data_IF_847242937603
#
_entry.id   IF_847242937603
#
_cell.length_a   1.000
_cell.length_b   1.000
_cell.length_c   1.000
_cell.angle_alpha   90.00
_cell.angle_beta   90.00
_cell.angle_gamma   90.00
#
_symmetry.space_group_name_H-M   'P 1'
#
loop_
_entity.id
_entity.type
_entity.pdbx_description
1 polymer ?
#
# COMPACT_ATOMS: atom_id res chain seq x y z
N UNK A 1 -14.41 23.75 3.50
CA UNK A 1 -15.16 22.49 3.65
C UNK A 1 -14.17 21.98 2.48
N UNK A 2 -13.23 21.28 2.59
CA UNK A 2 -12.57 20.03 1.15
C UNK A 2 -13.74 19.36 1.12
N UNK A 3 -14.22 19.34 -0.22
CA UNK A 3 -15.10 18.20 -0.52
C UNK A 3 -13.91 16.76 -0.78
N UNK A 4 -14.74 16.24 -0.31
CA UNK A 4 -14.06 14.34 0.11
C UNK A 4 -13.87 14.09 -1.60
N UNK A 5 -12.86 14.17 -2.37
CA UNK A 5 -12.87 14.09 -3.74
C UNK A 5 -13.17 11.81 -3.21
N UNK A 6 -14.13 11.64 -4.43
CA UNK A 6 -14.06 10.65 -4.15
C UNK A 6 -12.94 10.08 -5.17
N UNK A 7 -12.56 8.65 -4.61
CA UNK A 7 -11.24 8.39 -5.20
C UNK A 7 -11.40 7.76 -6.29
N UNK A 8 -11.04 7.05 -7.60
CA UNK A 8 -11.25 6.64 -8.30
C UNK A 8 -10.08 5.17 -8.18
N UNK A 9 -10.82 3.92 -7.39
CA UNK A 9 -10.54 2.70 -7.21
C UNK A 9 -10.81 1.91 -7.93
N UNK A 10 -9.63 0.98 -8.68
CA UNK A 10 -9.77 0.13 -9.85
C UNK A 10 -9.23 -0.94 -9.12
N UNK A 11 -10.13 -2.26 -8.98
CA UNK A 11 -9.51 -3.87 -8.54
C UNK A 11 -9.15 -4.17 -10.28
N UNK A 12 -7.98 -4.46 -9.99
CA UNK A 12 -7.19 -5.59 -11.01
C UNK A 12 -7.07 -7.52 -10.30
N UNK A 13 -7.24 -8.26 -11.13
CA UNK A 13 -7.26 -9.60 -10.79
C UNK A 13 -5.77 -10.24 -11.24
N UNK A 14 -5.10 -10.63 -10.18
CA UNK A 14 -3.59 -11.10 -10.66
C UNK A 14 -2.31 -10.40 -11.33
N UNK A 15 -2.73 -9.26 -11.92
CA UNK A 15 -1.73 -8.42 -11.97
C UNK A 15 -2.53 -6.78 -12.69
N UNK A 16 -1.90 -6.10 -12.71
CA UNK A 16 -1.89 -4.44 -13.46
C UNK A 16 -2.12 -4.50 -14.79
N UNK A 17 -2.81 -3.71 -15.20
CA UNK A 17 -3.07 -3.55 -16.74
C UNK A 17 -1.17 -3.24 -17.33
N UNK A 18 -0.79 -3.32 -18.38
CA UNK A 18 0.55 -3.04 -19.10
C UNK A 18 0.47 -1.11 -19.04
N UNK A 19 1.67 -0.82 -19.23
CA UNK A 19 0.93 1.02 -19.48
C UNK A 19 0.87 1.53 -18.78
N UNK A 20 0.40 1.29 -17.29
CA UNK A 20 0.47 2.31 -15.98
C UNK A 20 1.29 3.08 -16.22
N UNK A 21 0.95 4.19 -15.79
CA UNK A 21 2.32 5.43 -15.60
C UNK A 21 2.30 5.51 -14.23
N UNK A 22 2.83 5.35 -12.92
CA UNK A 22 3.04 6.08 -11.46
C UNK A 22 3.78 7.43 -11.50
N UNK A 23 4.54 7.52 -12.87
CA UNK A 23 5.72 8.76 -12.77
C UNK A 23 6.53 8.33 -11.60
N UNK A 24 7.17 8.99 -10.75
CA UNK A 24 8.69 9.15 -9.97
C UNK A 24 8.66 8.27 -8.77
N UNK A 25 7.43 8.65 -8.19
CA UNK A 25 7.19 7.92 -6.99
C UNK A 25 5.65 6.82 -6.67
N UNK A 26 5.49 5.75 -5.92
CA UNK A 26 3.98 5.41 -6.07
C UNK A 26 4.21 4.77 -4.45
N UNK A 27 3.12 5.57 -3.65
CA UNK A 27 2.76 5.07 -2.37
C UNK A 27 2.51 3.27 -2.60
N UNK A 28 2.44 2.24 -1.68
CA UNK A 28 2.36 0.87 -1.92
C UNK A 28 1.95 0.10 -0.62
N UNK A 29 0.90 -0.49 -0.28
CA UNK A 29 0.30 -0.85 0.53
C UNK A 29 0.13 -2.52 0.26
N UNK A 30 -0.27 -3.17 1.20
CA UNK A 30 -0.47 -4.56 0.88
C UNK A 30 -1.49 -5.23 2.14
N UNK A 31 -2.26 -6.58 1.50
CA UNK A 31 -3.50 -6.94 2.84
C UNK A 31 -2.69 -8.49 2.61
N UNK A 32 -2.40 -9.07 4.03
CA UNK A 32 -2.67 -10.68 3.96
C UNK A 32 -3.71 -11.23 4.93
N UNK A 33 -3.62 -12.73 4.80
CA UNK A 33 -4.46 -13.05 5.93
C UNK A 33 -3.96 -13.38 7.55
N UNK A 34 -2.82 -12.44 7.51
CA UNK A 34 -2.38 -12.40 9.02
C UNK A 34 -1.31 -11.90 8.79
N UNK A 35 0.00 -12.09 10.06
CA UNK A 35 1.22 -11.23 10.17
C UNK A 35 2.38 -12.41 10.09
N UNK A 36 2.17 -13.57 9.78
CA UNK A 36 2.96 -14.51 9.70
C UNK A 36 3.66 -15.04 8.17
N UNK A 37 4.35 -14.53 7.68
CA UNK A 37 4.10 -14.41 6.72
C UNK A 37 4.47 -15.69 5.68
N UNK A 38 4.74 -16.93 6.23
CA UNK A 38 4.91 -18.33 5.74
C UNK A 38 3.42 -19.35 5.77
N UNK A 39 2.60 -18.62 6.98
CA UNK A 39 1.73 -19.33 6.35
C UNK A 39 0.24 -18.17 6.30
N UNK A 40 0.06 -16.73 6.49
CA UNK A 40 -1.07 -15.64 6.05
C UNK A 40 -0.29 -15.39 4.56
N UNK A 41 -0.87 -15.47 3.63
CA UNK A 41 -0.70 -15.47 2.33
C UNK A 41 -1.13 -13.84 1.84
N UNK A 42 -0.29 -13.40 1.18
CA UNK A 42 -0.41 -12.10 0.52
C UNK A 42 -1.97 -12.26 0.25
N UNK A 43 -2.82 -11.14 0.00
CA UNK A 43 -3.89 -11.49 -0.49
C UNK A 43 -4.21 -10.03 -1.74
N UNK A 44 -3.99 -8.40 -1.30
CA UNK A 44 -3.93 -7.57 -2.10
C UNK A 44 -2.32 -7.00 -2.53
N UNK A 45 -2.20 -6.27 -3.24
CA UNK A 45 -1.52 -5.09 -3.27
C UNK A 45 -2.02 -3.35 -3.21
N UNK A 46 -2.08 -2.72 -2.73
CA UNK A 46 -2.58 -1.20 -3.41
C UNK A 46 -1.34 -0.36 -3.90
N UNK A 47 -1.72 0.43 -4.80
CA UNK A 47 -0.77 1.19 -5.30
C UNK A 47 -1.48 2.42 -6.08
N UNK A 48 -0.96 3.81 -5.43
CA UNK A 48 -0.99 5.21 -6.24
C UNK A 48 -0.55 5.96 -6.21
N UNK A 49 -0.54 7.00 -7.19
CA UNK A 49 0.72 7.96 -7.60
C UNK A 49 0.30 9.55 -6.78
N UNK A 50 -0.85 9.80 -5.70
CA UNK A 50 -1.47 10.69 -5.52
C UNK A 50 -2.11 11.43 -6.33
N UNK A 51 -2.41 10.79 -7.55
CA UNK A 51 -3.20 11.98 -8.46
C UNK A 51 -4.64 11.48 -8.52
N UNK A 52 -5.01 10.74 -7.05
CA UNK A 52 -6.42 10.72 -6.71
C UNK A 52 -7.09 8.87 -6.89
N UNK A 53 -6.40 8.28 -8.03
CA UNK A 53 -6.54 6.74 -8.43
C UNK A 53 -5.77 6.13 -7.60
N UNK A 54 -6.59 4.56 -7.22
CA UNK A 54 -5.88 4.11 -6.44
C UNK A 54 -5.68 2.79 -7.49
N UNK A 55 -5.20 1.79 -7.66
CA UNK A 55 -4.93 0.69 -8.23
C UNK A 55 -5.00 -0.54 -7.03
N UNK A 56 -5.74 -1.70 -6.95
CA UNK A 56 -5.32 -2.63 -6.14
C UNK A 56 -5.54 -3.90 -7.01
N UNK A 57 -4.45 -4.97 -6.78
CA UNK A 57 -4.28 -6.27 -7.46
C UNK A 57 -4.37 -7.00 -6.19
N UNK A 58 -5.51 -7.60 -6.69
CA UNK A 58 -5.70 -9.20 -5.86
C UNK A 58 -5.24 -10.49 -5.75
N UNK A 59 -4.98 -11.03 -5.69
CA UNK A 59 -4.52 -12.33 -5.73
C UNK A 59 -5.30 -13.22 -5.25
N UNK A 60 -5.45 -14.66 -5.80
CA UNK A 60 -6.09 -15.68 -5.69
C UNK A 60 -5.22 -16.78 -5.10
N UNK A 61 -5.25 -18.08 -4.19
CA UNK A 61 -4.37 -18.40 -3.53
C UNK A 61 -3.23 -19.02 -4.31
N UNK A 62 -3.35 -19.31 -5.86
CA UNK A 62 -2.62 -20.31 -6.26
C UNK A 62 -1.14 -19.52 -7.51
N UNK A 63 -1.84 -18.30 -7.70
CA UNK A 63 -1.11 -17.49 -9.00
C UNK A 63 -0.96 -16.09 -8.21
N UNK A 64 0.46 -15.95 -8.41
CA UNK A 64 1.44 -14.86 -7.85
C UNK A 64 1.99 -14.20 -9.37
N UNK A 65 1.57 -14.39 -10.52
CA UNK A 65 2.33 -13.85 -12.00
C UNK A 65 1.88 -12.61 -12.62
N UNK A 66 2.53 -11.99 -11.40
CA UNK A 66 2.18 -9.99 -11.59
C UNK A 66 3.22 -9.35 -12.48
N UNK A 67 2.95 -9.85 -13.58
CA UNK A 67 4.66 -9.54 -14.29
C UNK A 67 4.63 -7.43 -14.68
N UNK A 68 3.26 -7.08 -14.72
CA UNK A 68 3.58 -5.63 -14.80
C UNK A 68 3.63 -4.98 -13.33
N UNK A 69 3.33 -5.57 -12.21
CA UNK A 69 3.45 -5.18 -11.06
C UNK A 69 5.07 -5.22 -10.65
N UNK A 70 5.49 -6.53 -10.39
CA UNK A 70 6.92 -6.85 -10.77
C UNK A 70 7.53 -5.89 -11.36
N UNK A 71 7.69 -5.63 -12.56
CA UNK A 71 8.08 -4.42 -13.46
C UNK A 71 8.28 -3.09 -12.93
N UNK A 72 7.06 -2.81 -11.88
CA UNK A 72 7.56 -1.57 -11.28
C UNK A 72 8.11 -1.68 -9.85
N UNK A 73 7.91 -2.94 -8.90
CA UNK A 73 8.71 -3.20 -7.94
C UNK A 73 10.38 -3.00 -8.25
N UNK A 74 10.42 -3.89 -9.46
CA UNK A 74 11.82 -3.67 -9.85
C UNK A 74 12.70 -2.30 -10.77
N UNK A 75 11.98 -1.63 -10.82
CA UNK A 75 12.04 -0.23 -11.36
C UNK A 75 12.92 0.64 -10.61
N UNK A 76 14.27 1.04 -10.48
CA UNK A 76 14.82 1.50 -9.91
C UNK A 76 14.64 3.47 -10.53
N UNK A 77 13.90 3.66 -11.09
CA UNK A 77 13.46 5.15 -11.12
C UNK A 77 12.19 5.53 -10.79
N UNK A 78 11.95 4.38 -9.99
CA UNK A 78 10.24 4.86 -9.37
C UNK A 78 10.62 4.59 -7.73
N UNK A 79 10.35 5.68 -6.85
CA UNK A 79 10.45 5.86 -5.61
C UNK A 79 8.87 4.56 -5.15
N UNK A 80 9.70 3.53 -4.43
CA UNK A 80 8.29 2.80 -3.91
C UNK A 80 8.04 3.17 -2.36
N UNK A 81 6.99 4.06 -1.59
CA UNK A 81 6.67 4.28 -0.46
C UNK A 81 6.11 3.67 0.18
N UNK A 82 6.63 3.41 1.25
CA UNK A 82 5.62 2.57 2.60
C UNK A 82 5.81 2.88 3.83
N UNK A 83 4.49 2.36 4.37
CA UNK A 83 4.88 2.88 5.88
C UNK A 83 5.32 1.67 6.96
N UNK A 84 6.00 1.38 7.58
CA UNK A 84 6.59 -0.14 7.70
C UNK A 84 7.17 -0.97 6.78
N UNK A 85 7.91 -0.73 5.91
CA UNK A 85 8.25 -1.24 4.33
C UNK A 85 9.24 -2.56 4.86
N UNK A 86 9.67 -2.86 5.74
CA UNK A 86 10.21 -4.25 6.53
C UNK A 86 9.28 -5.34 5.79
N UNK A 87 7.75 -5.07 5.86
CA UNK A 87 6.63 -6.06 6.51
C UNK A 87 6.58 -6.32 5.34
N UNK A 88 5.76 -5.36 4.47
CA UNK A 88 5.75 -5.08 3.07
C UNK A 88 6.36 -5.08 1.92
N UNK A 89 7.96 -5.24 1.75
CA UNK A 89 8.67 -5.85 1.00
C UNK A 89 8.73 -7.33 1.39
N UNK A 90 9.10 -7.68 2.22
CA UNK A 90 9.17 -9.01 2.85
C UNK A 90 8.22 -9.94 2.39
N UNK A 91 6.48 -9.82 1.97
CA UNK A 91 5.64 -10.77 1.96
C UNK A 91 5.61 -10.49 0.18
N UNK A 92 6.17 -9.25 -0.55
CA UNK A 92 5.41 -9.21 -1.76
C UNK A 92 6.89 -10.23 -2.32
N UNK A 93 8.49 -9.96 -1.91
CA UNK A 93 9.28 -10.66 -2.04
C UNK A 93 8.95 -12.53 -2.24
N UNK A 94 8.55 -12.64 -0.85
CA UNK A 94 8.37 -13.98 -0.68
C UNK A 94 7.30 -14.58 -1.93
N UNK A 95 6.28 -14.10 -1.62
CA UNK A 95 5.06 -14.50 -2.79
C UNK A 95 5.23 -14.19 -4.26
N UNK A 96 5.95 -13.06 -4.94
CA UNK A 96 5.90 -12.14 -5.83
C UNK A 96 7.28 -12.91 -6.11
N UNK A 97 8.36 -13.69 -5.53
CA UNK A 97 9.56 -13.80 -6.18
C UNK A 97 10.74 -12.74 -6.42
N UNK A 98 10.23 -11.56 -6.24
CA UNK A 98 11.09 -10.12 -6.83
C UNK A 98 11.78 -9.56 -5.67
N UNK A 99 13.06 -8.88 -6.31
CA UNK A 99 13.05 -7.85 -4.98
C UNK A 99 12.55 -6.25 -4.93
N UNK A 100 12.27 -5.88 -4.45
CA UNK A 100 11.91 -4.40 -4.27
C UNK A 100 12.77 -3.56 -4.88
N UNK A 101 13.62 -2.67 -5.61
CA UNK A 101 14.24 -1.77 -5.30
C UNK A 101 13.60 0.21 -5.13
N UNK A 102 14.17 0.70 -4.81
CA UNK A 102 14.27 2.50 -4.41
C UNK A 102 12.76 2.54 -3.24
N UNK A 103 13.37 2.14 -2.18
CA UNK A 103 12.16 1.92 -1.18
C UNK A 103 12.39 2.97 -0.58
N UNK A 104 11.20 3.50 0.12
CA UNK A 104 11.55 4.30 1.32
C UNK A 104 9.96 4.24 1.88
N UNK A 105 10.97 4.45 3.29
CA UNK A 105 10.13 3.77 4.96
C UNK A 105 9.79 5.26 5.66
N UNK A 106 8.26 5.28 5.24
CA UNK A 106 8.02 6.96 6.32
C UNK A 106 8.16 6.38 7.73
N UNK A 107 7.75 5.11 8.01
CA UNK A 107 7.85 5.13 10.03
C UNK A 107 9.55 4.96 10.18
N UNK A 108 10.52 5.02 9.27
CA UNK A 108 11.68 5.08 9.74
C UNK A 108 12.01 6.93 9.54
N UNK A 109 12.02 7.23 8.78
CA UNK A 109 11.84 8.36 8.70
C UNK A 109 11.48 9.27 9.65
N UNK A 110 9.90 9.19 10.41
CA UNK A 110 9.68 9.65 11.49
C UNK A 110 10.43 9.11 12.72
N UNK A 111 10.66 7.95 12.65
CA UNK A 111 11.83 7.99 13.69
C UNK A 111 13.01 8.79 13.48
N UNK A 112 13.66 8.94 12.49
CA UNK A 112 14.78 10.09 12.39
C UNK A 112 14.76 11.43 12.85
N UNK A 113 13.34 11.89 12.44
CA UNK A 113 13.74 13.45 12.26
C UNK A 113 12.26 14.04 13.47
N UNK A 114 11.74 12.69 14.14
CA UNK A 114 10.44 13.40 14.85
C UNK A 114 10.97 12.42 16.36
N UNK A 115 12.42 12.97 16.87
CA UNK A 115 13.03 12.22 17.70
C UNK A 115 11.96 13.00 19.19
N UNK A 116 11.07 13.45 19.33
CA UNK A 116 10.64 13.86 20.36
C UNK A 116 9.33 13.61 20.70
N UNK A 117 9.18 12.21 20.04
CA UNK A 117 8.20 10.98 20.32
C UNK A 117 8.40 9.95 20.05
N UNK A 118 7.34 8.52 20.72
CA UNK A 118 7.32 7.13 20.38
C UNK A 118 6.09 6.99 19.48
N UNK A 119 5.68 7.80 19.05
CA UNK A 119 4.47 7.59 17.91
C UNK A 119 4.83 8.06 16.33
N UNK A 120 4.82 6.78 16.37
CA UNK A 120 5.20 6.70 14.44
C UNK A 120 4.71 5.64 13.66
N UNK A 121 3.51 5.73 14.39
CA UNK A 121 2.14 5.27 13.56
C UNK A 121 1.89 5.95 12.45
N UNK A 122 1.38 5.19 11.03
CA UNK A 122 1.19 5.88 10.28
C UNK A 122 -0.41 6.97 10.70
N UNK A 123 -1.52 6.69 11.42
CA UNK A 123 -1.88 7.43 12.03
C UNK A 123 -2.01 8.99 12.79
N UNK A 124 -0.65 8.13 13.69
CA UNK A 124 -0.28 9.75 14.62
C UNK A 124 0.04 10.54 13.52
N UNK A 125 1.36 10.00 12.46
CA UNK A 125 1.89 10.87 11.35
C UNK A 125 0.84 11.57 10.50
N UNK A 126 -0.05 11.17 10.34
CA UNK A 126 -1.30 11.47 9.74
C UNK A 126 -2.13 12.77 10.76
N UNK A 127 -2.52 12.40 11.63
CA UNK A 127 -3.19 13.25 13.08
C UNK A 127 -2.33 14.65 13.06
N UNK A 128 -0.67 14.24 12.88
CA UNK A 128 0.41 15.62 13.63
C UNK A 128 0.64 16.27 12.06
N UNK A 129 0.79 16.10 11.40
CA UNK A 129 1.51 16.13 10.00
C UNK A 129 0.52 16.72 8.99
N UNK A 130 -0.79 16.38 8.78
CA UNK A 130 -1.99 16.27 7.71
C UNK A 130 -2.97 17.10 8.66
N UNK A 131 -2.65 16.75 9.80
CA UNK A 131 -4.59 17.41 10.21
C UNK A 131 -5.40 15.91 9.70
N UNK A 132 -4.94 14.95 9.26
CA UNK A 132 -5.86 13.90 9.34
C UNK A 132 -6.58 12.66 10.21
N UNK A 133 -7.46 12.60 10.17
CA UNK A 133 -7.87 11.17 11.25
C UNK A 133 -7.99 10.54 10.71
N UNK A 134 -7.69 9.35 10.60
CA UNK A 134 -7.83 7.77 9.77
C UNK A 134 -8.32 7.05 10.76
N UNK A 135 -9.89 5.78 10.22
CA UNK A 135 -10.44 5.46 10.92
C UNK A 135 -9.90 4.01 11.41
N UNK A 136 -9.67 3.26 12.62
CA UNK A 136 -9.48 2.24 12.64
C UNK A 136 -10.01 0.82 12.10
N UNK A 137 -11.27 1.44 10.99
CA UNK A 137 -12.08 0.34 10.21
C UNK A 137 -11.73 -0.56 9.76
N UNK A 138 -11.65 -1.81 9.87
CA UNK A 138 -11.33 -3.02 9.05
C UNK A 138 -9.71 -3.20 8.89
N UNK A 139 -8.87 -2.99 10.07
CA UNK A 139 -7.48 -3.54 10.23
C UNK A 139 -7.37 -5.55 10.23
N UNK A 140 -8.66 -5.82 10.54
CA UNK A 140 -8.91 -7.53 10.88
C UNK A 140 -10.01 -7.89 9.66
N UNK A 141 -10.14 -7.49 8.85
CA UNK A 141 -11.06 -7.91 7.54
C UNK A 141 -10.36 -9.38 6.93
N UNK A 142 -11.48 -10.15 6.50
CA UNK A 142 -10.97 -11.32 5.56
C UNK A 142 -11.02 -10.40 4.22
N UNK A 143 -9.10 -10.42 4.23
CA UNK A 143 -8.53 -10.15 2.66
C UNK A 143 -8.58 -11.00 2.00
N UNK A 144 -8.86 -12.26 2.01
CA UNK A 144 -8.55 -14.01 1.50
C UNK A 144 -9.90 -13.81 0.74
N UNK A 145 -11.08 -13.23 0.79
CA UNK A 145 -12.14 -13.38 -0.33
C UNK A 145 -12.53 -13.48 -1.70
N UNK A 146 -12.60 -13.83 -2.27
CA UNK A 146 -12.44 -13.53 -3.60
C UNK A 146 -13.40 -12.33 -4.50
N UNK A 147 -14.30 -11.78 -3.66
CA UNK A 147 -14.83 -10.73 -3.65
C UNK A 147 -14.96 -9.54 -2.38
N UNK A 148 -13.65 -8.49 -2.65
CA UNK A 148 -14.07 -7.42 -1.94
C UNK A 148 -15.33 -6.18 -1.66
N UNK A 149 -15.83 -6.25 -0.58
CA UNK A 149 -16.96 -5.41 0.05
C UNK A 149 -16.95 -4.04 -0.65
N UNK A 150 -18.07 -2.89 -0.62
CA UNK A 150 -17.81 -1.97 -0.53
C UNK A 150 -17.15 -1.35 0.16
N UNK A 151 -17.29 -1.31 1.72
CA UNK A 151 -16.78 -1.18 2.67
C UNK A 151 -14.87 -0.96 2.81
N UNK A 152 -14.48 -2.83 2.43
CA UNK A 152 -12.52 -2.98 2.56
C UNK A 152 -12.24 -2.30 1.38
N UNK A 153 -13.19 -1.88 0.00
CA UNK A 153 -12.37 -1.06 -1.14
C UNK A 153 -11.71 0.45 -0.59
N UNK A 154 -12.44 1.14 0.29
CA UNK A 154 -12.51 2.57 0.65
C UNK A 154 -11.26 2.41 1.64
N UNK A 155 -11.21 1.62 2.59
CA UNK A 155 -10.35 1.73 3.79
C UNK A 155 -8.88 1.66 2.88
N UNK A 156 -8.55 0.48 1.99
CA UNK A 156 -7.32 0.26 1.38
C UNK A 156 -6.89 1.72 0.56
N UNK A 157 -7.54 2.56 -0.06
CA UNK A 157 -7.30 3.56 -0.30
C UNK A 157 -6.95 5.22 0.56
N UNK A 158 -7.88 4.87 2.31
CA UNK A 158 -7.53 5.78 2.88
C UNK A 158 -5.92 5.54 3.90
N UNK A 159 -5.01 4.36 3.65
CA UNK A 159 -4.27 4.41 3.65
C UNK A 159 -3.16 4.54 3.09
N UNK A 160 -3.20 4.40 1.76
CA UNK A 160 -2.54 4.63 0.82
C UNK A 160 -2.56 6.26 0.80
N UNK A 161 -3.42 7.10 0.64
CA UNK A 161 -3.52 9.04 0.58
C UNK A 161 -2.70 9.35 1.94
N UNK A 162 -2.56 8.96 2.51
CA UNK A 162 -2.16 9.35 3.81
C UNK A 162 -0.56 9.08 3.71
N UNK A 163 -0.34 8.39 2.86
CA UNK A 163 1.41 8.24 2.25
C UNK A 163 1.50 9.15 1.35
N UNK A 164 0.38 9.59 0.58
CA UNK A 164 0.94 10.42 -0.35
C UNK A 164 1.28 11.76 -0.27
N UNK A 165 0.64 12.70 1.09
CA UNK A 165 0.83 13.13 1.47
C UNK A 165 2.15 14.07 2.75
N UNK A 166 2.90 13.04 2.43
CA UNK A 166 4.09 13.08 3.29
C UNK A 166 5.31 13.83 2.56
N UNK A 167 5.04 13.83 1.28
CA UNK A 167 6.22 15.17 0.64
C UNK A 167 5.98 16.19 1.16
#
# INVERSE_FOLDING_TARGET
>A
MRRKEKANITLHKGDLPAGLDFGNSVAIDTETMGLKPHRDRLCLVQLSSGNGEAHIVQFDQEEYRATNLISILQNPGILKIFHYARFDVAIMEMYLNTATQSVFCTKIASKLVRTYTDRHGLKDLCKELLNIELSKQQQSSDWGTSTLTDEQMPVSYTHLRAHETEE
#
